data_IF_276295248488
#
_entry.id   IF_276295248488
#
_cell.length_a   1.000
_cell.length_b   1.000
_cell.length_c   1.000
_cell.angle_alpha   90.00
_cell.angle_beta   90.00
_cell.angle_gamma   90.00
#
_symmetry.space_group_name_H-M   'P 1'
#
loop_
_entity.id
_entity.type
_entity.pdbx_description
1 polymer ?
#
# COMPACT_ATOMS: atom_id res chain seq x y z
N UNK A 1 20.60 -39.93 4.92
CA UNK A 1 19.71 -38.94 6.71
C UNK A 1 18.91 -37.63 5.78
N UNK A 2 18.23 -37.54 5.95
CA UNK A 2 17.22 -36.48 5.41
C UNK A 2 16.54 -35.66 6.82
N UNK A 3 17.37 -34.26 6.88
CA UNK A 3 17.13 -33.48 7.66
C UNK A 3 15.79 -32.59 7.38
N UNK A 4 14.91 -33.15 8.41
CA UNK A 4 13.46 -32.06 7.97
C UNK A 4 13.68 -30.90 8.96
N UNK A 5 13.17 -29.77 8.80
CA UNK A 5 13.27 -28.75 9.90
C UNK A 5 12.30 -29.35 10.72
N UNK A 6 12.06 -28.77 11.99
CA UNK A 6 10.66 -28.61 12.88
C UNK A 6 9.51 -27.90 12.45
N UNK A 7 8.47 -28.48 12.18
CA UNK A 7 7.05 -27.95 11.68
C UNK A 7 7.20 -26.59 13.05
N UNK A 8 6.90 -25.39 12.33
CA UNK A 8 6.70 -23.73 12.44
C UNK A 8 5.98 -23.44 11.61
N UNK A 9 5.07 -22.44 11.80
CA UNK A 9 3.98 -21.48 10.81
C UNK A 9 4.96 -20.80 10.49
N UNK A 10 5.97 -20.39 10.53
CA UNK A 10 7.14 -20.01 9.53
C UNK A 10 7.84 -20.41 8.08
N UNK A 11 7.45 -21.84 8.62
CA UNK A 11 8.40 -22.75 7.83
C UNK A 11 6.92 -23.41 6.55
N UNK A 12 6.06 -23.04 6.78
CA UNK A 12 4.90 -23.78 5.82
C UNK A 12 4.25 -22.54 5.31
N UNK A 13 4.29 -22.37 3.69
CA UNK A 13 3.95 -21.56 2.82
C UNK A 13 2.57 -21.62 2.80
N UNK A 14 2.18 -20.54 3.28
CA UNK A 14 0.89 -20.05 4.07
C UNK A 14 0.53 -18.87 3.58
N UNK A 15 1.24 -18.36 2.58
CA UNK A 15 1.31 -17.02 2.02
C UNK A 15 0.24 -17.03 0.59
N UNK A 16 -0.99 -16.62 1.05
CA UNK A 16 -2.27 -16.09 -0.14
C UNK A 16 -2.90 -16.85 -0.17
N UNK A 17 -3.26 -16.79 0.80
CA UNK A 17 -5.38 -17.05 0.93
C UNK A 17 -6.18 -15.56 1.25
N UNK A 18 -5.61 -14.36 1.29
CA UNK A 18 -6.98 -13.01 1.54
C UNK A 18 -6.02 -12.62 0.09
N UNK A 19 -6.88 -11.73 -0.92
CA UNK A 19 -7.21 -11.27 -2.11
C UNK A 19 -7.92 -10.50 -1.91
N UNK A 20 -7.83 -9.49 -2.97
CA UNK A 20 -8.71 -8.74 -2.98
C UNK A 20 -9.07 -7.96 -4.52
N UNK A 21 -9.81 -7.83 -4.85
CA UNK A 21 -9.75 -7.11 -6.47
C UNK A 21 -9.69 -5.67 -6.24
N UNK A 22 -9.41 -5.16 -7.41
CA UNK A 22 -9.13 -3.61 -7.22
C UNK A 22 -10.47 -2.52 -7.01
N UNK A 23 -11.33 -3.02 -7.34
CA UNK A 23 -12.28 -2.53 -7.14
C UNK A 23 -12.86 -2.66 -5.41
N UNK A 24 -12.19 -3.56 -4.53
CA UNK A 24 -12.72 -3.65 -3.20
C UNK A 24 -11.41 -2.79 -2.62
N UNK A 25 -10.03 -2.82 -3.10
CA UNK A 25 -9.18 -2.01 -2.87
C UNK A 25 -9.43 -0.37 -2.75
N UNK A 26 -9.82 -0.07 -4.21
CA UNK A 26 -10.83 0.87 -4.69
C UNK A 26 -11.54 1.68 -3.53
N UNK A 27 -12.39 1.00 -3.06
CA UNK A 27 -13.44 1.16 -1.99
C UNK A 27 -13.30 1.77 -0.63
N UNK A 28 -12.38 0.88 -0.78
CA UNK A 28 -11.24 1.10 0.82
C UNK A 28 -10.81 2.46 0.66
N UNK A 29 -9.96 2.50 -0.69
CA UNK A 29 -9.41 3.86 -0.60
C UNK A 29 -9.77 5.35 -0.20
N UNK A 30 -11.45 5.13 -0.98
CA UNK A 30 -12.37 6.31 -1.22
C UNK A 30 -12.79 6.35 0.73
N UNK A 31 -13.01 5.28 1.00
CA UNK A 31 -13.32 5.51 2.70
C UNK A 31 -12.33 5.76 3.65
N UNK A 32 -11.26 5.72 3.19
CA UNK A 32 -9.77 6.12 3.95
C UNK A 32 -9.34 7.64 3.52
N UNK A 33 -9.98 7.79 2.78
CA UNK A 33 -9.50 9.26 2.32
C UNK A 33 -10.78 10.29 3.03
N UNK A 34 -12.02 9.95 2.98
CA UNK A 34 -12.86 10.51 3.42
C UNK A 34 -13.09 10.66 4.86
N UNK A 35 -12.14 9.42 5.56
CA UNK A 35 -11.86 9.54 7.42
C UNK A 35 -10.53 10.23 7.04
N UNK A 36 -9.87 10.44 6.36
CA UNK A 36 -8.63 11.50 7.00
C UNK A 36 -8.99 12.98 7.24
N UNK A 37 -9.94 13.27 5.76
CA UNK A 37 -10.99 14.49 5.55
C UNK A 37 -11.72 14.83 6.64
N UNK A 38 -12.55 14.02 6.93
CA UNK A 38 -13.32 14.23 8.26
C UNK A 38 -12.80 14.16 9.71
N UNK A 39 -11.25 13.51 9.94
CA UNK A 39 -11.33 13.00 10.86
C UNK A 39 -9.17 13.80 11.37
N UNK A 40 -9.17 14.31 10.61
CA UNK A 40 -7.88 14.98 10.14
C UNK A 40 -6.26 14.29 11.15
N UNK A 41 -7.03 12.58 11.00
CA UNK A 41 -5.82 12.01 11.69
C UNK A 41 -6.39 10.53 10.58
N UNK A 42 -5.15 9.24 10.65
CA UNK A 42 -5.32 8.24 9.82
C UNK A 42 -5.99 6.88 10.92
N UNK A 43 -6.50 6.16 10.01
CA UNK A 43 -7.24 4.56 10.41
C UNK A 43 -5.92 3.94 11.09
N UNK A 44 -5.43 3.60 12.15
CA UNK A 44 -4.68 2.40 11.95
C UNK A 44 -4.73 1.23 11.59
N UNK A 45 -6.10 0.83 11.38
CA UNK A 45 -6.77 -0.05 10.90
C UNK A 45 -7.47 -0.02 9.72
N UNK A 46 -7.39 -0.31 8.81
CA UNK A 46 -8.11 -0.18 7.16
C UNK A 46 -8.96 -1.72 7.24
N UNK A 47 -10.10 -1.44 6.68
CA UNK A 47 -10.89 -2.49 6.42
C UNK A 47 -11.11 -2.51 4.77
N UNK A 48 -10.71 -3.80 4.66
CA UNK A 48 -11.02 -4.17 3.00
C UNK A 48 -11.60 -5.39 3.40
N UNK A 49 -12.78 -4.98 2.62
CA UNK A 49 -13.86 -6.20 2.08
C UNK A 49 -14.35 -6.98 3.06
N UNK A 50 -14.14 -6.28 4.65
CA UNK A 50 -14.34 -7.09 5.77
C UNK A 50 -13.17 -7.52 6.79
N UNK A 51 -12.49 -7.13 5.83
CA UNK A 51 -10.68 -7.97 6.32
C UNK A 51 -10.00 -6.59 7.48
N UNK A 52 -9.40 -6.97 8.40
CA UNK A 52 -8.81 -5.52 8.85
C UNK A 52 -7.08 -5.64 7.97
N UNK A 53 -6.49 -4.92 8.10
CA UNK A 53 -5.35 -4.21 7.06
C UNK A 53 -4.59 -2.81 8.28
N UNK A 54 -3.37 -3.56 8.33
CA UNK A 54 -2.80 -2.00 8.77
C UNK A 54 -2.22 -1.33 7.47
N UNK A 55 -1.66 0.05 7.83
CA UNK A 55 -1.41 1.25 7.16
C UNK A 55 -0.13 0.46 6.08
N UNK A 56 0.69 -0.26 6.57
CA UNK A 56 1.76 -0.67 5.54
C UNK A 56 1.08 -1.31 4.40
N UNK A 57 0.39 -2.43 4.80
CA UNK A 57 -0.30 -3.55 3.73
C UNK A 57 -1.06 -2.87 2.92
N UNK A 58 -2.04 -2.00 3.62
CA UNK A 58 -2.67 -1.09 2.33
C UNK A 58 -2.35 -0.56 1.59
N UNK A 59 -1.02 0.05 2.00
CA UNK A 59 0.34 0.90 1.10
C UNK A 59 0.42 0.04 0.23
N UNK A 60 0.68 -1.20 0.59
CA UNK A 60 1.44 -2.01 -1.33
C UNK A 60 0.24 -2.30 -1.77
N UNK A 61 -0.79 -2.37 -1.11
CA UNK A 61 -2.26 -3.48 -1.60
C UNK A 61 -2.77 -2.20 -3.07
N UNK A 62 -2.39 -0.33 -2.59
CA UNK A 62 -2.44 0.68 -3.09
C UNK A 62 -1.72 0.65 -4.23
N UNK A 63 -0.72 0.77 -3.42
CA UNK A 63 0.53 1.01 -5.70
C UNK A 63 0.38 -0.21 -6.08
N UNK A 64 0.29 -1.43 -5.62
CA UNK A 64 -0.11 -2.47 -6.92
C UNK A 64 -1.03 -2.61 -7.47
N UNK A 65 -2.52 -1.81 -6.77
CA UNK A 65 -3.82 -1.63 -7.83
C UNK A 65 -3.50 -0.64 -8.27
N UNK A 66 -2.51 0.70 -8.27
CA UNK A 66 -1.88 1.47 -9.18
C UNK A 66 -1.20 1.12 -10.40
N UNK A 67 -0.52 0.62 -10.10
CA UNK A 67 0.22 -0.22 -11.21
C UNK A 67 -0.39 -1.06 -12.07
N UNK A 68 -1.37 -2.25 -11.61
CA UNK A 68 -2.37 -2.82 -12.36
C UNK A 68 -3.42 -2.38 -13.26
N UNK A 69 -3.99 -0.99 -12.50
CA UNK A 69 -4.60 -0.08 -13.31
C UNK A 69 -3.69 0.31 -14.93
N UNK A 70 -2.77 0.58 -14.46
CA UNK A 70 -2.06 1.20 -15.87
C UNK A 70 -1.86 0.40 -16.91
N UNK A 71 -1.21 -0.88 -16.00
CA UNK A 71 -1.37 -2.07 -16.93
C UNK A 71 -2.73 -2.76 -17.44
N UNK A 72 -3.65 -2.47 -17.32
CA UNK A 72 -5.28 -3.38 -17.36
C UNK A 72 -5.26 -4.43 -16.82
N UNK A 73 -4.51 -4.98 -16.16
CA UNK A 73 -4.74 -6.06 -15.41
C UNK A 73 -5.59 -6.11 -14.17
N UNK A 74 -6.40 -7.19 -14.74
CA UNK A 74 -7.45 -7.31 -13.29
C UNK A 74 -7.80 -8.67 -13.00
N UNK A 75 -6.58 -9.37 -12.70
CA UNK A 75 -6.44 -10.09 -11.94
C UNK A 75 -6.42 -9.30 -10.22
N UNK A 76 -6.63 -10.39 -9.11
CA UNK A 76 -6.34 -10.13 -8.06
C UNK A 76 -5.46 -9.89 -7.39
N UNK A 77 -5.18 -8.78 -5.85
CA UNK A 77 -3.95 -8.48 -5.18
C UNK A 77 -4.24 -9.36 -4.22
N UNK A 78 -2.81 -9.98 -4.18
CA UNK A 78 -2.99 -10.96 -2.62
C UNK A 78 -2.65 -10.21 -1.47
N UNK A 79 -2.76 -10.08 -0.43
CA UNK A 79 -2.59 -9.23 0.90
C UNK A 79 -1.09 -9.83 0.99
N UNK A 80 -0.08 -9.11 1.14
CA UNK A 80 1.50 -9.18 1.54
C UNK A 80 1.18 -8.98 2.87
N UNK A 81 2.78 -9.70 3.67
CA UNK A 81 2.90 -8.77 5.10
C UNK A 81 3.49 -7.33 4.77
N UNK A 82 2.97 -6.58 6.04
CA UNK A 82 3.49 -4.93 6.03
C UNK A 82 3.86 -5.17 7.31
N UNK A 83 5.14 -4.44 7.63
CA UNK A 83 5.29 -3.42 9.16
C UNK A 83 5.25 -1.85 8.80
N UNK A 84 4.57 -1.56 9.55
CA UNK A 84 4.07 0.25 9.81
C UNK A 84 5.75 0.60 10.11
N UNK A 85 6.48 1.33 9.28
CA UNK A 85 7.69 1.86 9.81
C UNK A 85 7.45 3.00 10.64
N UNK A 86 8.47 3.97 11.70
CA UNK A 86 8.69 4.83 12.50
C UNK A 86 8.64 6.03 11.21
N UNK A 87 8.01 7.23 11.01
CA UNK A 87 8.05 8.14 10.11
C UNK A 87 7.64 9.53 10.69
N UNK A 88 8.30 10.68 9.71
CA UNK A 88 8.68 11.82 10.22
C UNK A 88 7.62 12.39 9.83
N UNK A 89 6.11 12.84 10.44
CA UNK A 89 4.96 13.20 9.76
C UNK A 89 5.34 14.82 9.34
N UNK A 90 6.27 15.53 9.45
CA UNK A 90 6.89 17.01 8.91
C UNK A 90 7.30 17.26 7.45
N UNK A 91 7.67 15.89 6.94
CA UNK A 91 8.37 15.52 5.72
C UNK A 91 6.97 15.48 4.49
N UNK A 92 6.64 16.49 3.76
CA UNK A 92 5.11 16.61 3.05
C UNK A 92 6.02 17.26 2.10
N UNK A 93 5.88 16.34 0.34
CA UNK A 93 6.33 17.23 -0.74
C UNK A 93 4.85 18.20 -1.26
N UNK A 94 4.86 19.02 -1.79
CA UNK A 94 3.77 20.10 -2.40
C UNK A 94 4.02 20.06 -4.22
N UNK A 95 2.94 19.75 -4.49
CA UNK A 95 3.36 19.07 -6.09
C UNK A 95 2.17 18.52 -6.59
N UNK A 96 2.27 18.39 -8.18
CA UNK A 96 0.89 17.58 -8.90
C UNK A 96 2.46 16.28 -9.60
N UNK A 97 1.73 15.24 -9.06
CA UNK A 97 2.48 14.28 -10.25
C UNK A 97 1.76 14.02 -11.49
N UNK A 98 2.61 13.77 -12.48
CA UNK A 98 1.60 13.25 -13.70
C UNK A 98 1.28 11.44 -13.63
N UNK A 99 0.46 10.71 -14.03
CA UNK A 99 0.23 9.70 -13.95
C UNK A 99 1.62 9.00 -14.30
N UNK A 100 2.57 8.65 -15.11
CA UNK A 100 3.64 7.74 -15.11
C UNK A 100 4.52 8.02 -13.51
N UNK A 101 4.82 9.43 -13.34
CA UNK A 101 5.40 9.18 -12.15
C UNK A 101 4.33 8.52 -11.01
N UNK A 102 3.10 8.53 -10.49
CA UNK A 102 2.59 8.15 -9.88
C UNK A 102 2.68 6.56 -9.76
N UNK A 103 2.87 5.80 -11.26
CA UNK A 103 3.34 4.69 -11.69
C UNK A 103 5.05 4.20 -10.94
N UNK A 104 5.32 5.12 -11.68
CA UNK A 104 6.98 4.38 -11.38
C UNK A 104 6.76 4.86 -9.90
N UNK A 105 6.52 5.81 -8.68
CA UNK A 105 6.69 6.12 -7.10
C UNK A 105 6.25 4.54 -6.59
N UNK A 106 5.09 3.69 -7.30
CA UNK A 106 3.86 2.82 -6.74
C UNK A 106 5.36 1.78 -7.52
N UNK A 107 6.17 1.78 -8.03
CA UNK A 107 7.12 0.11 -8.23
C UNK A 107 7.93 0.56 -7.56
N UNK A 108 8.32 1.77 -6.99
CA UNK A 108 9.47 1.65 -6.10
C UNK A 108 9.01 1.44 -4.57
N UNK A 109 7.59 2.33 -4.28
CA UNK A 109 6.76 1.60 -2.80
C UNK A 109 7.38 -0.10 -2.85
N UNK A 110 6.59 -0.63 -3.75
CA UNK A 110 6.82 -2.47 -3.32
C UNK A 110 8.39 -2.57 -3.59
N UNK A 111 9.55 -2.29 -4.20
CA UNK A 111 10.41 -2.10 -4.93
C UNK A 111 11.03 -2.37 -3.16
N UNK A 112 11.17 -1.17 -2.65
CA UNK A 112 11.23 -0.89 -1.42
C UNK A 112 10.68 -1.93 -0.54
N UNK A 113 9.47 -2.45 0.08
CA UNK A 113 8.97 -3.45 0.48
C UNK A 113 9.83 -4.90 0.63
N UNK A 114 9.83 -5.13 -0.47
CA UNK A 114 10.79 -6.38 -0.82
C UNK A 114 12.20 -6.32 -0.53
N UNK A 115 12.96 -4.99 -0.58
CA UNK A 115 14.12 -5.16 -0.23
C UNK A 115 14.35 -5.01 1.53
N UNK A 116 13.08 -4.95 2.36
CA UNK A 116 13.82 -4.14 3.50
C UNK A 116 12.90 -4.93 4.10
N UNK A 117 12.53 -6.22 4.44
CA UNK A 117 11.87 -7.22 4.95
C UNK A 117 10.01 -6.81 5.35
N UNK A 118 9.64 -6.32 4.14
CA UNK A 118 8.40 -6.10 4.35
C UNK A 118 8.30 -4.92 5.20
N UNK A 119 8.85 -4.12 5.71
CA UNK A 119 8.91 -2.85 6.32
C UNK A 119 8.42 -1.72 5.21
N UNK A 120 7.90 -0.62 5.30
CA UNK A 120 7.04 0.26 4.76
C UNK A 120 8.34 1.43 4.41
N UNK A 121 8.22 1.89 3.46
CA UNK A 121 9.22 3.17 3.51
C UNK A 121 8.99 4.45 4.59
N UNK A 122 9.68 4.89 5.74
CA UNK A 122 8.98 6.11 6.59
C UNK A 122 9.33 7.19 5.25
N UNK A 123 10.20 7.25 4.70
CA UNK A 123 10.01 8.48 3.79
C UNK A 123 10.33 7.69 2.25
N UNK A 124 9.78 8.40 1.25
CA UNK A 124 10.33 8.15 -0.53
C UNK A 124 10.72 9.61 -1.26
N UNK A 125 11.49 9.35 -1.77
CA UNK A 125 12.27 10.61 -2.62
C UNK A 125 11.05 10.73 -4.24
N UNK A 126 10.74 11.38 -4.43
CA UNK A 126 10.06 11.74 -5.78
C UNK A 126 10.41 12.89 -7.13
N UNK A 127 9.37 13.38 -7.76
CA UNK A 127 9.89 14.03 -8.59
C UNK A 127 9.39 15.93 -7.84
N UNK A 128 8.88 16.05 -7.18
CA UNK A 128 8.31 16.61 -6.46
C UNK A 128 8.85 17.03 -5.18
N UNK A 129 9.76 16.16 -4.53
CA UNK A 129 10.26 16.39 -3.25
C UNK A 129 10.08 15.05 -2.35
N UNK A 130 10.66 14.80 -0.96
CA UNK A 130 10.66 13.87 -0.18
C UNK A 130 9.18 13.66 0.25
N UNK A 131 8.52 12.39 0.43
CA UNK A 131 6.88 12.27 0.90
C UNK A 131 7.09 11.46 2.05
N UNK A 132 6.73 11.37 3.20
CA UNK A 132 6.58 10.70 4.22
C UNK A 132 5.69 9.81 3.91
N UNK A 133 5.48 8.19 4.60
CA UNK A 133 4.84 7.14 4.49
C UNK A 133 3.15 7.41 4.82
N UNK A 134 2.64 8.48 5.56
CA UNK A 134 1.18 8.87 5.70
C UNK A 134 0.77 9.43 4.62
N UNK A 135 1.80 10.55 3.87
CA UNK A 135 1.38 11.15 2.53
C UNK A 135 1.30 10.56 1.46
N UNK A 136 2.70 8.97 1.36
CA UNK A 136 2.02 8.16 0.48
C UNK A 136 0.78 7.80 0.13
N UNK A 137 0.97 7.29 1.86
CA UNK A 137 -0.65 6.66 1.96
C UNK A 137 -2.17 7.37 1.40
N UNK A 138 -2.27 8.97 1.77
CA UNK A 138 -3.22 9.27 1.52
C UNK A 138 -3.13 9.55 -0.46
N UNK A 139 -1.78 10.02 -1.02
CA UNK A 139 -1.85 10.18 -2.03
C UNK A 139 -2.28 9.38 -2.67
N UNK A 140 -2.29 7.99 -2.46
CA UNK A 140 -2.53 6.53 -3.26
C UNK A 140 -3.88 6.28 -3.12
N UNK A 141 -4.41 6.56 -1.85
CA UNK A 141 -5.58 6.68 -1.83
C UNK A 141 -6.45 7.54 -2.67
N UNK A 142 -5.98 9.01 -3.23
CA UNK A 142 -6.42 10.33 -3.89
C UNK A 142 -6.67 9.61 -5.05
N UNK A 143 -5.70 9.08 -5.68
CA UNK A 143 -5.03 8.12 -7.00
C UNK A 143 -6.11 7.48 -7.20
N UNK A 144 -6.24 6.57 -6.56
CA UNK A 144 -7.03 5.79 -6.79
C UNK A 144 -8.91 6.05 -6.25
N UNK A 145 -9.04 6.91 -5.52
CA UNK A 145 -10.31 7.46 -5.96
C UNK A 145 -10.42 8.10 -7.11
N UNK A 146 -9.71 8.76 -8.31
CA UNK A 146 -10.05 9.25 -9.05
C UNK A 146 -10.31 8.55 -10.00
N UNK A 147 -10.53 7.04 -9.92
CA UNK A 147 -10.86 6.16 -11.26
C UNK A 147 -12.13 5.34 -10.62
N UNK A 148 -13.07 5.97 -9.47
CA UNK A 148 -14.20 5.65 -9.32
C UNK A 148 -15.51 6.85 -10.12
N UNK A 149 -14.94 7.61 -10.89
CA UNK A 149 -15.45 8.20 -11.73
C UNK A 149 -16.09 7.87 -13.02
#
# INVERSE_FOLDING_TARGET
MVNVKPWKTSNIPIYDTISFTISQITQSAVEVKNFVVGNAYYPELITVNGMLVNQAQFLQLLATATIKLNNKDNNVIYLQNGIVPSSDRNIIAAGTLVLSKYVELAGNINTYFINHDQEGPSKMSSSVGEINFLTLLYTYCRVLSSYQN
#
